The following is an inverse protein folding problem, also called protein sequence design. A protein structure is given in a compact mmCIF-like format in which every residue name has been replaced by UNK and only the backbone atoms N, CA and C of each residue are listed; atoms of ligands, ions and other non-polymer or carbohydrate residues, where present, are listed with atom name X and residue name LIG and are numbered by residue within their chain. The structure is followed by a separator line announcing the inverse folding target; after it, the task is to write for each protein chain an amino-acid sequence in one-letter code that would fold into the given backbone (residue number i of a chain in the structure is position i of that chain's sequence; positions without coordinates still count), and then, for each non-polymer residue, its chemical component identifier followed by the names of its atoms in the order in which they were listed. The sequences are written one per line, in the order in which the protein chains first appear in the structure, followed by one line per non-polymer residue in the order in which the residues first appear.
data_IF_163731212290
#
_entry.id   IF_163731212290
#
_cell.length_a   1.000
_cell.length_b   1.000
_cell.length_c   1.000
_cell.angle_alpha   90.00
_cell.angle_beta   90.00
_cell.angle_gamma   90.00
#
_symmetry.space_group_name_H-M   'P 1'
#
loop_
_entity.id
_entity.type
_entity.pdbx_description
1 polymer ?
#
# COMPACT_ATOMS: atom_id res chain seq x y z
N UNK A 1 0.48 10.98 9.27
CA UNK A 1 0.07 9.39 9.32
C UNK A 1 -1.21 9.40 9.47
N UNK A 2 -1.50 8.30 8.07
CA UNK A 2 -3.07 7.75 8.23
C UNK A 2 -3.02 6.68 8.69
N UNK A 3 -3.49 6.15 10.04
CA UNK A 3 -4.17 4.83 10.24
C UNK A 3 -5.48 4.42 9.76
N UNK A 4 -5.54 3.86 9.21
CA UNK A 4 -6.70 3.02 8.60
C UNK A 4 -7.18 2.58 9.43
N UNK A 5 -8.90 2.28 9.48
CA UNK A 5 -9.32 0.97 10.14
C UNK A 5 -9.12 -0.19 9.95
N UNK A 6 -9.20 -0.94 10.48
CA UNK A 6 -9.85 -2.41 10.01
C UNK A 6 -10.74 -3.08 8.93
N UNK A 7 -10.45 -4.16 7.98
CA UNK A 7 -11.13 -3.85 7.21
C UNK A 7 -11.67 -3.06 6.12
N UNK A 8 -10.57 -1.51 6.17
CA UNK A 8 -10.75 -0.50 5.24
C UNK A 8 -10.76 -1.17 4.06
N UNK A 9 -11.38 -1.19 2.86
CA UNK A 9 -11.79 -1.67 1.27
C UNK A 9 -10.22 -0.73 0.86
N UNK A 10 -9.54 -1.24 -0.15
CA UNK A 10 -8.53 -0.33 -0.31
C UNK A 10 -7.83 -1.12 -1.75
N UNK A 11 -8.00 -0.25 -2.54
CA UNK A 11 -7.76 -0.66 -4.14
C UNK A 11 -5.95 -0.50 -4.55
N UNK A 12 -5.32 -1.35 -5.11
CA UNK A 12 -3.77 -1.33 -4.92
C UNK A 12 -3.99 -1.79 -6.91
N UNK A 13 -3.56 -0.31 -7.67
CA UNK A 13 -2.95 -0.76 -8.94
C UNK A 13 -1.67 -1.19 -9.09
N UNK A 14 -1.67 -2.36 -9.97
CA UNK A 14 -0.12 -2.66 -10.02
C UNK A 14 -0.06 -4.17 -9.12
N UNK A 15 0.25 -4.96 -10.35
CA UNK A 15 0.64 -5.97 -10.14
C UNK A 15 1.96 -6.50 -9.92
N UNK A 16 3.06 -5.70 -9.84
CA UNK A 16 4.70 -6.40 -9.79
C UNK A 16 4.99 -5.75 -8.31
N UNK A 17 6.00 -6.12 -8.01
CA UNK A 17 7.08 -6.26 -6.71
C UNK A 17 6.71 -4.75 -5.98
N UNK A 18 6.71 -3.93 -6.41
CA UNK A 18 5.83 -2.75 -5.89
C UNK A 18 4.70 -2.88 -5.52
N UNK A 19 3.33 -3.46 -6.38
CA UNK A 19 2.32 -3.85 -6.33
C UNK A 19 1.99 -4.95 -4.73
N UNK A 20 3.26 -5.64 -4.72
CA UNK A 20 3.28 -6.40 -3.69
C UNK A 20 3.71 -6.14 -2.47
N UNK A 21 4.55 -5.61 -2.34
CA UNK A 21 5.50 -4.66 -0.95
C UNK A 21 3.84 -3.73 -0.55
N UNK A 22 3.64 -3.19 -1.22
CA UNK A 22 2.58 -2.20 -0.54
C UNK A 22 1.28 -3.25 0.11
N UNK A 23 0.76 -4.19 -1.06
CA UNK A 23 -0.19 -4.76 -0.57
C UNK A 23 -0.02 -5.56 0.48
N UNK A 24 1.14 -6.44 1.42
CA UNK A 24 1.68 -6.76 2.56
C UNK A 24 1.53 -5.84 3.39
N UNK A 25 1.94 -4.41 3.16
CA UNK A 25 1.81 -3.33 4.28
C UNK A 25 0.71 -3.05 4.71
N UNK A 26 -0.16 -3.32 3.44
CA UNK A 26 -1.94 -2.96 3.58
C UNK A 26 -2.09 -4.23 4.59
N UNK A 27 -2.28 -4.92 4.21
CA UNK A 27 -2.84 -6.35 5.07
C UNK A 27 -1.89 -6.66 6.45
N UNK A 28 -0.78 -6.02 6.78
CA UNK A 28 -0.09 -6.33 8.10
C UNK A 28 -1.19 -4.73 8.79
N UNK A 29 -1.64 -3.56 7.84
CA UNK A 29 -1.99 -3.41 8.42
C UNK A 29 -3.98 -3.29 8.85
N UNK A 30 -4.12 -4.79 8.83
CA UNK A 30 -5.84 -5.30 8.90
C UNK A 30 -6.63 -4.45 7.06
N UNK A 31 -6.14 -3.92 6.64
CA UNK A 31 -6.74 -3.42 5.24
C UNK A 31 -7.69 -4.63 4.84
N UNK A 32 -8.71 -4.38 4.18
CA UNK A 32 -8.72 -5.25 2.95
C UNK A 32 -8.84 -4.90 1.85
N UNK A 33 -7.72 -5.77 0.63
CA UNK A 33 -7.01 -5.51 -0.40
C UNK A 33 -7.49 -5.94 -1.17
N UNK A 34 -8.16 -4.89 -2.63
CA UNK A 34 -8.46 -5.82 -3.94
C UNK A 34 -7.61 -4.97 -5.14
N UNK A 35 -7.45 -5.81 -5.74
CA UNK A 35 -5.81 -5.44 -7.04
C UNK A 35 -6.33 -5.45 -7.79
N UNK A 36 -5.84 -4.31 -8.87
CA UNK A 36 -6.27 -4.27 -10.06
C UNK A 36 -5.11 -3.96 -11.22
N UNK A 37 -4.66 -5.36 -12.07
CA UNK A 37 -3.26 -4.71 -13.41
C UNK A 37 -3.43 -6.34 -14.02
N UNK A 38 -3.10 -5.59 -15.34
CA UNK A 38 -3.36 -6.84 -16.57
C UNK A 38 -2.46 -7.89 -16.16
N UNK A 39 -1.67 -7.77 -15.43
CA UNK A 39 -0.95 -9.34 -14.37
C UNK A 39 -0.35 -9.23 -13.38
N UNK A 40 -0.47 -10.48 -12.77
CA UNK A 40 0.38 -10.50 -11.32
C UNK A 40 1.96 -11.03 -11.20
N UNK A 41 2.80 -10.87 -9.90
CA UNK A 41 3.69 -11.09 -9.89
C UNK A 41 3.57 -12.60 -9.33
N UNK A 42 4.26 -13.46 -9.30
CA UNK A 42 4.16 -14.60 -8.61
C UNK A 42 3.86 -14.85 -7.57
N UNK A 43 4.43 -13.70 -6.23
CA UNK A 43 3.91 -13.57 -4.69
C UNK A 43 2.45 -12.97 -4.53
N UNK A 44 1.68 -12.52 -5.91
CA UNK A 44 0.61 -11.76 -5.82
C UNK A 44 -0.50 -13.40 -6.12
N UNK A 45 0.01 -13.78 -6.92
CA UNK A 45 -0.95 -14.90 -7.51
C UNK A 45 -1.23 -16.19 -6.27
N UNK A 46 -0.18 -15.82 -5.52
CA UNK A 46 0.08 -16.79 -4.38
C UNK A 46 -1.25 -16.38 -3.12
N UNK A 47 -1.24 -15.07 -2.88
CA UNK A 47 -1.95 -14.06 -2.19
C UNK A 47 -3.75 -14.21 -2.57
N UNK A 48 -4.04 -14.42 -3.99
CA UNK A 48 -5.25 -14.30 -4.68
C UNK A 48 -5.87 -15.91 -4.57
N UNK A 49 -4.85 -16.69 -4.63
CA UNK A 49 -4.91 -18.21 -4.90
C UNK A 49 -5.33 -18.66 -3.64
N UNK A 50 -5.34 -17.98 -2.54
CA UNK A 50 -4.73 -18.19 -0.75
C UNK A 50 -6.55 -17.19 -0.31
N UNK A 51 -7.23 -16.79 -1.45
CA UNK A 51 -7.84 -15.57 -1.37
C UNK A 51 -7.47 -14.76 -0.44
N UNK A 52 -6.48 -14.29 0.26
CA UNK A 52 -5.93 -13.36 0.88
C UNK A 52 -6.39 -11.56 0.70
N UNK A 53 -6.62 -11.61 -0.63
CA UNK A 53 -6.94 -10.57 -1.63
C UNK A 53 -7.90 -11.09 -2.72
N UNK A 54 -8.43 -10.15 -2.85
CA UNK A 54 -9.50 -9.55 -4.32
C UNK A 54 -8.58 -9.60 -5.19
N UNK A 55 -8.64 -9.65 -6.92
CA UNK A 55 -7.68 -9.45 -7.95
C UNK A 55 -9.07 -9.13 -9.19
N UNK A 56 -8.91 -8.42 -10.10
CA UNK A 56 -9.25 -8.05 -11.45
C UNK A 56 -7.90 -7.91 -12.18
N UNK A 57 -8.38 -9.23 -12.98
CA UNK A 57 -7.04 -9.40 -14.00
C UNK A 57 -7.06 -7.85 -15.41
N UNK A 58 -7.46 -6.84 -15.26
CA UNK A 58 -7.28 -6.25 -16.36
C UNK A 58 -6.93 -4.32 -16.13
N UNK A 59 -7.09 -3.62 -16.94
CA UNK A 59 -6.83 -2.00 -16.54
C UNK A 59 -7.58 -1.33 -15.71
N UNK A 60 -6.87 -0.48 -14.95
CA UNK A 60 -7.69 0.46 -13.98
C UNK A 60 -8.66 0.86 -14.94
N UNK A 61 -9.63 1.30 -13.96
CA UNK A 61 -11.12 2.17 -14.74
C UNK A 61 -11.71 3.22 -14.05
N UNK A 62 -12.42 4.26 -14.47
CA UNK A 62 -12.74 5.44 -13.42
C UNK A 62 -13.73 4.81 -12.44
N UNK A 63 -14.65 3.70 -12.67
CA UNK A 63 -15.49 3.08 -11.69
C UNK A 63 -14.42 2.59 -10.57
N UNK A 64 -12.77 1.93 -10.72
CA UNK A 64 -12.53 1.82 -9.67
C UNK A 64 -12.10 2.83 -8.20
N UNK A 65 -11.87 3.91 -8.97
CA UNK A 65 -11.46 5.28 -7.83
C UNK A 65 -13.13 5.62 -7.39
N UNK A 66 -14.19 5.50 -8.16
CA UNK A 66 -15.54 5.73 -7.29
C UNK A 66 -15.80 4.56 -6.33
N UNK A 67 -15.98 3.50 -6.30
CA UNK A 67 -16.14 2.40 -5.68
C UNK A 67 -14.94 2.46 -4.48
N UNK A 68 -13.46 3.24 -4.54
CA UNK A 68 -13.03 3.15 -2.89
C UNK A 68 -12.72 4.16 -2.73
N UNK A 69 -12.68 4.20 -1.46
CA UNK A 69 -11.87 5.71 -1.27
C UNK A 69 -10.50 6.00 -1.05
N UNK A 70 -9.59 5.03 -0.93
CA UNK A 70 -8.29 4.85 -1.13
C UNK A 70 -7.76 3.99 -2.10
N UNK A 71 -6.12 4.56 -2.80
CA UNK A 71 -6.04 3.81 -3.92
C UNK A 71 -4.73 3.90 -3.33
N UNK A 72 -3.91 2.98 -3.92
CA UNK A 72 -2.25 2.71 -4.48
C UNK A 72 -1.91 2.76 -5.47
N UNK A 73 -1.47 3.40 -5.93
CA UNK A 73 -1.05 3.37 -7.62
C UNK A 73 0.77 2.72 -7.40
N UNK A 74 0.71 1.83 -7.56
CA UNK A 74 2.12 1.46 -7.88
C UNK A 74 2.63 0.50 -9.27
N UNK A 75 2.37 1.65 -10.14
CA UNK A 75 2.63 1.84 -11.64
C UNK A 75 3.67 2.47 -12.38
N UNK A 76 4.21 2.28 -13.40
CA UNK A 76 5.50 3.34 -13.84
C UNK A 76 4.62 4.70 -13.81
N UNK A 77 5.54 5.89 -14.13
CA UNK A 77 5.26 7.44 -14.22
C UNK A 77 4.05 7.48 -15.22
N UNK A 78 4.24 7.05 -16.03
CA UNK A 78 3.40 7.90 -17.17
C UNK A 78 2.05 6.97 -17.07
N UNK A 79 1.94 5.36 -16.57
CA UNK A 79 0.61 5.05 -16.36
C UNK A 79 0.23 5.75 -14.90
N UNK A 80 0.90 5.87 -13.89
CA UNK A 80 0.33 6.83 -12.62
C UNK A 80 -0.59 7.75 -13.37
N UNK A 81 0.33 9.00 -13.96
CA UNK A 81 -0.52 9.70 -14.82
C UNK A 81 -1.75 9.40 -15.68
N UNK A 82 -1.80 8.25 -16.14
CA UNK A 82 -3.21 8.08 -17.36
C UNK A 82 -4.18 7.70 -15.88
N UNK A 83 -3.76 6.98 -15.26
CA UNK A 83 -4.38 6.65 -13.75
C UNK A 83 -5.10 7.71 -12.85
N UNK A 84 -4.42 8.85 -12.57
CA UNK A 84 -5.10 9.89 -12.10
C UNK A 84 -5.57 10.72 -12.69
N UNK A 85 -5.17 10.61 -14.41
CA UNK A 85 -6.79 11.26 -14.86
C UNK A 85 -8.01 10.30 -14.84
N UNK A 86 -8.19 9.32 -15.28
CA UNK A 86 -9.62 8.30 -14.29
C UNK A 86 -9.96 8.56 -12.84
N UNK A 87 -9.15 9.06 -12.07
CA UNK A 87 -9.23 9.40 -10.67
C UNK A 87 -10.02 10.90 -10.70
N UNK A 88 -9.79 11.29 -11.45
CA UNK A 88 -10.38 13.16 -11.61
C UNK A 88 -11.49 13.39 -11.64
N UNK A 89 -11.88 14.04 -10.40
CA UNK A 89 -13.62 14.62 -9.75
C UNK A 89 -14.33 13.64 -9.09
N UNK A 90 -13.62 12.46 -8.78
CA UNK A 90 -13.82 11.58 -7.58
C UNK A 90 -13.26 12.08 -6.58
N UNK A 91 -13.93 11.54 -5.31
CA UNK A 91 -13.54 11.16 -3.84
C UNK A 91 -12.74 10.22 -3.54
N UNK A 92 -11.71 9.72 -4.34
CA UNK A 92 -10.66 8.61 -4.08
C UNK A 92 -9.18 9.79 -3.53
N UNK A 93 -9.00 8.98 -2.97
CA UNK A 93 -7.56 9.79 -2.02
C UNK A 93 -6.50 8.51 -2.55
N UNK A 94 -5.44 8.73 -2.98
CA UNK A 94 -3.92 7.95 -3.95
C UNK A 94 -2.89 8.34 -3.42
N UNK A 95 -2.31 7.11 -2.81
CA UNK A 95 -1.05 7.07 -2.84
C UNK A 95 -0.19 6.94 -4.37
N UNK A 96 0.63 7.75 -4.53
CA UNK A 96 1.56 7.56 -6.09
C UNK A 96 2.91 6.76 -5.57
N UNK A 97 2.63 5.66 -5.79
CA UNK A 97 4.40 4.91 -5.41
C UNK A 97 5.86 5.63 -6.15
N UNK A 98 5.38 6.04 -7.97
CA UNK A 98 6.53 6.53 -8.73
C UNK A 98 6.73 8.34 -8.82
N UNK A 99 5.42 8.53 -8.27
CA UNK A 99 5.14 10.08 -8.40
C UNK A 99 4.44 10.68 -7.39
N UNK A 100 5.43 10.24 -5.82
CA UNK A 100 4.46 10.78 -4.81
C UNK A 100 3.71 11.87 -4.28
N UNK A 101 4.94 13.54 -5.37
CA UNK A 101 4.36 14.42 -5.65
C UNK A 101 2.63 14.35 -5.73
N UNK A 102 2.24 13.41 -6.24
CA UNK A 102 1.12 13.93 -7.18
C UNK A 102 -0.19 12.84 -6.27
N UNK A 103 0.60 12.52 -5.62
CA UNK A 103 -0.80 11.75 -4.12
C UNK A 103 -0.69 12.71 -3.81
N UNK A 104 -1.84 12.01 -3.08
CA UNK A 104 -2.32 12.66 -1.53
C UNK A 104 -2.38 12.26 -0.14
N UNK A 105 -1.82 10.93 -0.28
CA UNK A 105 -1.12 10.72 1.16
C UNK A 105 0.18 9.53 0.67
N UNK A 106 1.38 9.29 2.01
CA UNK A 106 2.30 8.09 1.07
C UNK A 106 1.79 7.32 3.15
N UNK A 107 2.23 5.94 2.37
CA UNK A 107 2.63 5.31 3.65
C UNK A 107 3.74 5.29 4.21
N UNK A 108 3.11 5.16 5.69
CA UNK A 108 4.85 5.09 6.48
C UNK A 108 5.37 3.33 6.20
N UNK A 109 6.51 3.27 6.56
CA UNK A 109 6.78 1.86 6.95
C UNK A 109 6.73 1.88 8.57
N UNK A 110 5.74 0.57 8.32
CA UNK A 110 5.06 0.28 9.69
C UNK A 110 5.49 -1.09 9.99
N UNK A 111 5.23 -2.11 11.26
CA UNK A 111 5.34 -3.04 11.66
C UNK A 111 3.87 -2.99 12.71
N UNK A 112 3.71 -4.23 13.27
CA UNK A 112 2.98 -4.34 14.24
C UNK A 112 4.29 -5.25 15.80
N UNK A 113 3.73 -4.32 16.83
CA UNK A 113 5.02 -4.78 17.90
C UNK A 113 4.23 -5.09 19.34
N UNK A 114 3.54 -6.68 19.53
CA UNK A 114 2.52 -6.90 20.08
C UNK A 114 0.86 -6.20 19.93
N UNK A 115 0.72 -5.35 21.06
CA UNK A 115 -0.93 -5.06 20.46
C UNK A 115 -0.26 -3.16 20.18
N UNK A 116 0.94 -2.82 19.49
CA UNK A 116 1.08 -1.74 18.74
C UNK A 116 1.23 -1.67 17.50
N UNK A 117 0.82 -0.92 16.87
CA UNK A 117 0.84 -0.46 15.52
C UNK A 117 2.27 0.55 15.48
N UNK A 118 3.55 0.71 15.36
CA UNK A 118 4.80 1.53 14.67
C UNK A 118 5.00 1.88 13.54
N UNK A 119 4.89 3.10 13.26
CA UNK A 119 5.09 3.91 11.57
C UNK A 119 6.15 4.59 11.73
N UNK A 120 6.83 4.75 10.92
CA UNK A 120 8.37 5.92 10.57
C UNK A 120 7.66 6.42 9.52
N UNK A 121 7.84 7.55 9.38
CA UNK A 121 7.22 8.36 8.27
C UNK A 121 8.81 9.72 7.57
N UNK A 122 9.10 10.05 6.38
CA UNK A 122 9.88 10.60 6.72
C UNK A 122 9.18 11.79 5.89
N UNK A 123 8.03 11.88 5.82
CA UNK A 123 6.85 13.07 4.89
C UNK A 123 6.80 12.83 3.47
N UNK A 124 7.59 11.20 3.08
CA UNK A 124 7.80 11.02 1.54
C UNK A 124 9.29 11.64 1.14
N UNK A 125 9.91 12.20 2.18
CA UNK A 125 11.32 12.40 1.55
C UNK A 125 12.54 11.54 1.14
N UNK A 126 12.50 10.56 2.40
CA UNK A 126 12.92 9.64 1.94
C UNK A 126 12.52 8.04 2.59
N UNK A 127 11.67 7.78 1.93
CA UNK A 127 11.07 6.40 2.12
C UNK A 127 11.79 5.25 2.23
N UNK A 128 13.22 5.05 1.83
CA UNK A 128 14.54 4.73 2.22
C UNK A 128 14.80 4.33 3.32
N UNK A 129 15.38 5.64 3.82
CA UNK A 129 16.01 5.86 5.11
C UNK A 129 14.56 5.52 6.33
N UNK A 130 13.58 5.93 6.06
CA UNK A 130 12.33 5.38 7.05
C UNK A 130 12.22 3.67 7.03
N UNK A 131 12.49 3.12 6.59
CA UNK A 131 12.18 1.66 5.76
C UNK A 131 13.42 0.93 6.84
N UNK A 132 14.61 1.65 6.45
CA UNK A 132 15.90 1.08 7.23
C UNK A 132 15.77 1.60 8.61
N UNK A 133 15.59 2.21 9.31
CA UNK A 133 15.31 3.07 10.72
C UNK A 133 14.34 2.43 11.23
N UNK A 134 13.17 1.89 10.55
CA UNK A 134 12.13 0.51 10.55
C UNK A 134 13.04 -0.34 11.19
N UNK A 135 13.48 -0.79 10.21
CA UNK A 135 14.87 -2.08 10.44
C UNK A 135 15.22 -1.75 12.08
N UNK A 136 16.40 -1.15 12.14
CA UNK A 136 17.09 -0.84 13.26
C UNK A 136 16.02 -0.69 14.03
N UNK A 137 14.86 -0.21 14.37
CA UNK A 137 14.19 0.01 15.70
C UNK A 137 13.16 -1.07 15.81
N UNK A 138 12.93 -2.09 15.23
CA UNK A 138 12.36 -3.30 14.95
C UNK A 138 13.74 -4.31 15.74
N UNK A 139 14.65 -4.34 15.46
CA UNK A 139 15.77 -5.32 16.00
C UNK A 139 16.05 -4.72 17.57
N UNK A 140 15.77 -3.32 17.29
CA UNK A 140 16.26 -3.02 19.32
C UNK A 140 14.79 -3.50 19.69
N UNK A 141 13.70 -3.62 19.14
CA UNK A 141 12.34 -3.70 20.15
C UNK A 141 12.77 -5.19 20.56
N UNK A 142 12.89 -6.29 19.60
CA UNK A 142 12.92 -7.80 19.34
C UNK A 142 13.76 -8.49 20.28
N UNK A 143 14.84 -8.03 20.10
CA UNK A 143 16.32 -7.84 20.77
C UNK A 143 15.67 -7.70 22.60
N UNK A 144 14.98 -6.65 22.96
CA UNK A 144 14.68 -6.35 24.10
C UNK A 144 13.20 -7.07 24.48
N UNK A 145 13.49 -8.15 24.85
CA UNK A 145 12.43 -8.77 25.75
C UNK A 145 11.85 -7.62 26.52
N UNK A 146 10.65 -6.89 26.26
CA UNK A 146 9.92 -6.34 27.50
C UNK A 146 9.73 -7.47 29.01
N UNK A 147 11.24 -7.56 29.76
CA UNK A 147 10.87 -8.23 31.37
C UNK A 147 9.37 -7.65 31.85
N UNK A 148 8.10 -7.93 31.73
CA UNK A 148 7.10 -7.80 32.40
C UNK A 148 7.71 -8.04 34.15
#
# INVERSE_FOLDING_TARGET
MVALRRDEPILVVGGGPVGYRKTCSLLDGGASVTLVSFSFCPELRELIAKGIVTAEERGVQRGDFERFRFAVLALPPEETRAALELREGTQCLVCCCSLPELGDFALAAQWNHGNFRVGISSGGTDPAGAAKLKGLIRAFLEGKRLRR
#
